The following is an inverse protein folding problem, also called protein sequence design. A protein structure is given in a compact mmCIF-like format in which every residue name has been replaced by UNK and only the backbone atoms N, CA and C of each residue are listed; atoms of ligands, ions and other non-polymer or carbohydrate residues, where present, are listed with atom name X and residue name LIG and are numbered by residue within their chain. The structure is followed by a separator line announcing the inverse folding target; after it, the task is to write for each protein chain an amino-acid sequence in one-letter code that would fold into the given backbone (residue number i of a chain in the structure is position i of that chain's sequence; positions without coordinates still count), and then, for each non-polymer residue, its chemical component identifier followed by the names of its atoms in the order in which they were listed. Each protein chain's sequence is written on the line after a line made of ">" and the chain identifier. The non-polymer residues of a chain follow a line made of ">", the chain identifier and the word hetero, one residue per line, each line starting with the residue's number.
data_IF_934339583788
#
_entry.id   IF_934339583788
#
_cell.length_a   1.000
_cell.length_b   1.000
_cell.length_c   1.000
_cell.angle_alpha   90.00
_cell.angle_beta   90.00
_cell.angle_gamma   90.00
#
_symmetry.space_group_name_H-M   'P 1'
#
loop_
_entity.id
_entity.type
_entity.pdbx_description
1 polymer ?
#
# COMPACT_ATOMS: atom_id res chain seq x y z
N UNK A 1 12.91 9.45 -0.16
CA UNK A 1 12.64 8.24 0.91
C UNK A 1 11.40 8.84 2.17
N UNK A 2 12.07 9.71 2.60
CA UNK A 2 11.19 10.18 3.87
C UNK A 2 10.16 10.78 3.73
N UNK A 3 10.09 11.32 2.72
CA UNK A 3 8.38 11.97 2.10
C UNK A 3 7.51 10.67 1.97
N UNK A 4 7.92 9.70 1.18
CA UNK A 4 7.05 8.22 1.04
C UNK A 4 6.74 7.34 2.35
N UNK A 5 8.18 7.35 3.28
CA UNK A 5 7.40 7.41 4.55
C UNK A 5 6.88 8.12 5.43
N UNK A 6 6.74 9.24 5.78
CA UNK A 6 5.43 10.29 5.96
C UNK A 6 4.00 9.46 5.60
N UNK A 7 4.03 9.69 4.44
CA UNK A 7 2.42 9.34 4.00
C UNK A 7 2.05 7.96 4.22
N UNK A 8 3.00 6.94 3.94
CA UNK A 8 3.11 5.59 4.61
C UNK A 8 2.47 5.72 6.14
N UNK A 9 3.11 6.23 6.89
CA UNK A 9 2.54 6.48 8.68
C UNK A 9 1.03 7.41 8.70
N UNK A 10 0.99 8.35 8.07
CA UNK A 10 -0.16 9.26 7.87
C UNK A 10 -1.22 8.06 7.48
N UNK A 11 -1.18 7.18 6.40
CA UNK A 11 -2.17 6.48 5.96
C UNK A 11 -2.27 4.96 6.76
N UNK A 12 -0.79 4.59 7.73
CA UNK A 12 -1.08 3.93 8.48
C UNK A 12 -1.92 4.63 10.10
N UNK A 13 -1.92 5.77 10.33
CA UNK A 13 -2.32 6.42 11.25
C UNK A 13 -3.81 6.91 10.88
N UNK A 14 -4.38 6.76 9.60
CA UNK A 14 -5.54 6.79 9.37
C UNK A 14 -6.09 5.41 9.48
N UNK A 15 -5.43 4.31 9.01
CA UNK A 15 -6.26 3.34 9.38
C UNK A 15 -6.59 2.67 10.34
N UNK A 16 -5.40 3.12 11.73
CA UNK A 16 -5.84 2.58 13.35
C UNK A 16 -6.63 3.93 13.29
N UNK A 17 -7.08 5.40 13.08
CA UNK A 17 -8.15 5.74 13.61
C UNK A 17 -9.50 5.19 13.09
N UNK A 18 -9.21 4.93 12.00
CA UNK A 18 -10.82 3.79 11.40
C UNK A 18 -11.30 2.81 12.23
N UNK A 19 -10.12 2.07 12.50
CA UNK A 19 -10.28 1.03 13.57
C UNK A 19 -10.89 1.22 15.05
N UNK A 20 -9.93 2.01 15.75
CA UNK A 20 -10.85 2.36 16.50
C UNK A 20 -12.05 3.06 16.80
N UNK A 21 -12.64 3.93 15.53
CA UNK A 21 -14.05 4.22 15.45
C UNK A 21 -14.97 3.20 15.14
N UNK A 22 -14.58 2.02 14.41
CA UNK A 22 -15.58 1.07 14.47
C UNK A 22 -15.57 -0.05 15.37
N UNK A 23 -14.92 0.00 16.61
CA UNK A 23 -14.48 -0.92 17.63
C UNK A 23 -14.83 0.40 18.65
N UNK A 24 -15.08 1.43 19.09
CA UNK A 24 -15.69 2.05 19.89
C UNK A 24 -17.26 2.39 19.52
N UNK A 25 -17.24 1.74 18.32
CA UNK A 25 -19.05 2.57 17.52
C UNK A 25 -19.28 3.89 18.14
N UNK A 26 -18.20 4.46 17.59
CA UNK A 26 -18.25 6.25 17.41
C UNK A 26 -19.14 7.00 16.44
N UNK A 27 -20.27 6.79 16.57
CA UNK A 27 -21.51 7.09 15.56
C UNK A 27 -21.48 8.55 15.24
N UNK A 28 -21.74 9.36 13.98
CA UNK A 28 -21.61 10.55 13.90
C UNK A 28 -22.94 10.50 13.12
N UNK A 29 -23.92 11.53 13.23
CA UNK A 29 -25.37 11.91 12.77
C UNK A 29 -24.76 11.86 11.48
N UNK A 30 -25.79 11.51 10.72
CA UNK A 30 -25.72 11.05 9.14
C UNK A 30 -26.41 12.48 8.45
N UNK A 31 -26.35 13.54 8.79
CA UNK A 31 -27.08 14.85 8.32
C UNK A 31 -26.78 15.19 6.74
N UNK A 32 -25.53 14.52 5.98
CA UNK A 32 -25.25 14.85 4.54
C UNK A 32 -24.21 16.18 5.14
N UNK A 33 -23.49 16.69 5.98
CA UNK A 33 -22.68 17.74 6.32
C UNK A 33 -21.21 17.20 5.99
N UNK A 34 -20.43 18.28 5.29
CA UNK A 34 -19.33 17.62 5.03
C UNK A 34 -18.58 17.44 6.46
N UNK A 35 -18.60 17.24 7.67
CA UNK A 35 -18.25 16.37 8.80
C UNK A 35 -18.24 15.24 8.75
N UNK A 36 -19.84 14.75 8.55
CA UNK A 36 -20.04 13.09 8.23
C UNK A 36 -19.53 12.89 7.18
N UNK A 37 -19.51 13.40 5.82
CA UNK A 37 -19.01 12.61 4.92
C UNK A 37 -17.28 12.52 4.72
N UNK A 38 -16.44 13.39 5.67
CA UNK A 38 -15.33 13.58 6.38
C UNK A 38 -14.97 12.36 6.96
N UNK A 39 -15.93 12.27 7.73
CA UNK A 39 -16.37 10.69 8.82
C UNK A 39 -16.07 9.35 8.23
N UNK A 40 -16.94 9.09 6.80
CA UNK A 40 -17.23 8.31 6.31
C UNK A 40 -15.97 7.81 5.86
N UNK A 41 -15.49 9.07 5.25
CA UNK A 41 -14.14 8.65 4.53
C UNK A 41 -13.37 7.79 5.36
N UNK A 42 -12.79 8.62 6.36
CA UNK A 42 -12.09 8.01 7.32
C UNK A 42 -12.39 6.56 8.14
N UNK A 43 -14.09 6.19 8.26
CA UNK A 43 -14.26 4.54 8.39
C UNK A 43 -14.07 4.23 7.66
N UNK A 44 -14.28 3.98 6.56
CA UNK A 44 -13.93 3.67 5.06
C UNK A 44 -12.51 3.25 4.41
N UNK A 45 -12.00 3.44 5.69
CA UNK A 45 -10.36 3.81 4.91
C UNK A 45 -9.88 3.74 3.41
N UNK A 46 -10.93 4.73 3.43
CA UNK A 46 -10.65 5.25 1.74
C UNK A 46 -9.52 6.36 1.78
N UNK A 47 -9.29 7.16 3.40
CA UNK A 47 -8.20 8.06 3.36
C UNK A 47 -6.58 7.12 3.14
N UNK A 48 -6.72 6.33 4.09
CA UNK A 48 -5.70 5.51 4.24
C UNK A 48 -5.45 4.81 3.03
N UNK A 49 -6.79 4.16 2.10
CA UNK A 49 -6.25 3.86 0.37
C UNK A 49 -5.36 4.68 -0.41
N UNK A 50 -6.13 6.16 -0.29
CA UNK A 50 -5.52 7.47 -1.35
C UNK A 50 -4.20 7.85 -0.91
N UNK A 51 -3.68 7.98 0.69
CA UNK A 51 -2.59 7.98 1.27
C UNK A 51 -1.69 7.20 0.27
N UNK A 52 -2.25 5.85 0.69
CA UNK A 52 -1.09 4.96 -0.18
C UNK A 52 -0.93 4.93 -1.45
N UNK A 53 -2.30 5.06 -2.00
CA UNK A 53 -1.90 5.18 -3.38
C UNK A 53 -1.01 6.28 -3.98
N UNK A 54 -1.12 7.12 -3.61
CA UNK A 54 0.19 8.54 -3.38
C UNK A 54 1.82 7.93 -3.20
N UNK A 55 1.14 6.88 -1.81
CA UNK A 55 2.77 6.40 -1.25
C UNK A 55 3.59 5.78 -2.35
N UNK A 56 2.93 4.90 -3.20
CA UNK A 56 3.11 4.20 -4.24
C UNK A 56 3.48 4.93 -5.43
N UNK A 57 2.65 5.63 -5.61
CA UNK A 57 3.07 6.77 -6.83
C UNK A 57 4.59 7.44 -6.58
N UNK A 58 5.06 7.72 -5.47
CA UNK A 58 6.00 8.15 -5.34
C UNK A 58 7.22 7.27 -5.04
N UNK A 59 6.82 6.12 -4.62
CA UNK A 59 7.71 4.55 -4.74
C UNK A 59 8.36 4.72 -6.15
N UNK A 60 7.34 4.83 -7.02
CA UNK A 60 7.41 4.24 -8.63
C UNK A 60 8.27 5.93 -9.33
N UNK A 61 8.06 6.91 -9.00
CA UNK A 61 9.11 7.90 -9.16
C UNK A 61 10.59 7.36 -8.33
N UNK A 62 10.75 7.03 -7.68
CA UNK A 62 12.01 7.15 -6.93
C UNK A 62 12.65 5.01 -7.94
N UNK A 63 11.72 4.71 -7.79
CA UNK A 63 12.46 3.18 -9.14
C UNK A 63 13.37 4.02 -9.94
N UNK A 64 12.00 4.65 -10.88
CA UNK A 64 12.71 5.57 -11.94
C UNK A 64 14.21 6.02 -12.17
N UNK A 65 13.91 7.06 -10.50
CA UNK A 65 15.48 7.82 -10.63
C UNK A 65 16.31 7.15 -10.00
N UNK A 66 15.99 5.57 -9.38
CA UNK A 66 17.56 4.98 -8.86
C UNK A 66 17.49 4.04 -10.03
N UNK A 67 17.32 3.34 -11.06
CA UNK A 67 17.22 2.03 -11.76
C UNK A 67 17.42 2.26 -13.22
N UNK A 68 17.30 3.63 -13.33
CA UNK A 68 16.87 4.38 -14.97
C UNK A 68 17.91 4.75 -15.57
N UNK A 69 19.02 5.10 -14.59
CA UNK A 69 20.53 5.79 -14.79
C UNK A 69 21.34 4.72 -15.68
N UNK A 70 20.98 3.41 -15.19
CA UNK A 70 21.93 2.02 -15.79
C UNK A 70 21.50 1.85 -16.94
N UNK A 71 19.95 2.27 -17.66
CA UNK A 71 20.01 1.80 -18.90
C UNK A 71 19.55 2.31 -20.30
N UNK A 72 20.45 3.51 -20.40
CA UNK A 72 20.60 5.01 -21.30
C UNK A 72 20.95 4.30 -21.95
N UNK A 73 21.98 3.06 -22.41
CA UNK A 73 23.22 2.88 -23.39
C UNK A 73 21.96 1.58 -24.30
N UNK A 74 21.01 1.11 -23.90
CA UNK A 74 20.72 -0.34 -25.08
C UNK A 74 19.14 -0.24 -25.32
N UNK A 75 18.92 -0.39 -26.39
CA UNK A 75 17.84 -0.35 -27.36
C UNK A 75 16.35 0.74 -27.49
N UNK A 76 16.37 1.46 -28.52
CA UNK A 76 15.08 2.50 -28.68
C UNK A 76 13.51 1.32 -28.33
N UNK A 77 13.73 0.34 -28.93
CA UNK A 77 12.15 -0.64 -28.26
C UNK A 77 12.10 -0.63 -26.68
N UNK A 78 12.95 -0.72 -25.97
CA UNK A 78 12.92 -0.23 -24.06
C UNK A 78 12.39 1.16 -23.88
N UNK A 79 12.94 1.98 -24.84
CA UNK A 79 12.64 3.50 -24.25
C UNK A 79 10.85 3.67 -24.51
N UNK A 80 10.39 3.13 -25.48
CA UNK A 80 8.93 3.38 -25.98
C UNK A 80 8.05 2.39 -24.86
N UNK A 81 8.67 1.22 -24.39
CA UNK A 81 8.04 0.65 -23.29
C UNK A 81 8.04 1.52 -22.09
N UNK A 82 8.81 1.96 -21.83
CA UNK A 82 9.10 2.86 -20.44
C UNK A 82 8.17 4.10 -20.44
N UNK A 83 7.85 4.49 -21.31
CA UNK A 83 7.10 5.62 -21.56
C UNK A 83 5.42 5.09 -21.58
N UNK A 84 4.67 4.52 -22.38
CA UNK A 84 3.77 3.49 -22.34
C UNK A 84 3.89 3.05 -20.69
N UNK A 85 4.57 2.21 -19.98
CA UNK A 85 4.48 2.08 -18.65
C UNK A 85 3.84 3.15 -17.83
N UNK A 86 4.78 4.47 -17.64
CA UNK A 86 5.09 5.95 -17.28
C UNK A 86 3.47 6.67 -17.37
N UNK A 87 2.95 6.37 -18.66
CA UNK A 87 1.41 6.70 -18.66
C UNK A 87 0.35 5.88 -17.80
N UNK A 88 0.49 4.59 -18.57
CA UNK A 88 -0.20 3.51 -17.64
C UNK A 88 -0.02 4.01 -15.83
N UNK A 89 1.12 4.09 -15.32
CA UNK A 89 0.63 3.94 -13.88
C UNK A 89 0.48 5.59 -13.45
N UNK A 90 0.43 6.45 -14.54
CA UNK A 90 -0.28 7.63 -14.25
C UNK A 90 -1.94 7.65 -13.79
N UNK A 91 -1.86 7.40 -15.07
CA UNK A 91 -3.63 6.71 -15.66
C UNK A 91 -4.32 5.89 -14.41
N UNK A 92 -3.26 5.22 -13.75
CA UNK A 92 -3.83 4.19 -12.66
C UNK A 92 -4.12 4.77 -11.53
N UNK A 93 -2.90 6.15 -11.14
CA UNK A 93 -3.19 6.43 -9.85
C UNK A 93 -4.26 7.30 -9.81
N UNK A 94 -4.47 7.86 -10.93
CA UNK A 94 -5.76 9.45 -11.37
C UNK A 94 -6.96 8.75 -11.17
N UNK A 95 -7.25 7.28 -11.35
CA UNK A 95 -8.42 6.14 -12.00
C UNK A 95 -8.56 5.93 -10.44
N UNK A 96 -7.33 5.57 -9.38
CA UNK A 96 -7.83 5.19 -8.04
C UNK A 96 -8.02 5.97 -7.29
N UNK A 97 -7.29 7.64 -7.15
CA UNK A 97 -7.95 8.48 -6.12
C UNK A 97 -9.41 8.88 -6.35
N UNK A 98 -9.68 8.54 -8.31
CA UNK A 98 -10.80 9.28 -8.24
C UNK A 98 -12.18 8.21 -7.55
N UNK A 99 -11.72 6.65 -8.26
CA UNK A 99 -12.48 5.80 -7.33
C UNK A 99 -12.77 6.20 -5.83
N UNK A 100 -11.71 5.95 -5.19
CA UNK A 100 -11.87 6.01 -3.89
C UNK A 100 -12.89 7.48 -3.22
N UNK A 101 -12.38 8.72 -3.67
CA UNK A 101 -13.16 9.77 -3.28
C UNK A 101 -14.55 9.66 -4.13
N UNK A 102 -14.86 9.52 -5.09
CA UNK A 102 -16.08 9.72 -5.52
C UNK A 102 -16.97 8.59 -6.02
N UNK A 103 -16.57 7.12 -6.34
CA UNK A 103 -17.31 6.22 -6.26
C UNK A 103 -17.61 5.16 -5.25
N UNK A 104 -16.46 5.10 -4.60
CA UNK A 104 -16.74 4.04 -3.14
C UNK A 104 -17.72 4.36 -2.35
N UNK A 105 -19.11 3.74 -2.37
CA UNK A 105 -20.00 4.16 -1.21
C UNK A 105 -19.96 3.57 -0.29
N UNK A 106 -20.33 4.28 1.19
CA UNK A 106 -20.22 3.73 2.55
C UNK A 106 -21.66 2.88 2.56
N UNK A 107 -20.81 0.94 3.60
CA UNK A 107 -21.55 0.13 3.00
C UNK A 107 -21.89 -0.39 2.42
N UNK A 108 -20.72 -0.41 1.06
CA UNK A 108 -21.36 -1.28 -0.28
C UNK A 108 -20.00 -2.20 0.22
N UNK A 109 -20.05 -3.64 0.93
CA UNK A 109 -19.16 -4.54 0.48
C UNK A 109 -18.60 -4.61 -0.42
N UNK A 110 -19.23 -4.98 -1.54
CA UNK A 110 -18.56 -5.27 -2.61
C UNK A 110 -17.65 -3.77 -3.64
N UNK A 111 -17.86 -2.74 -3.65
CA UNK A 111 -16.96 -1.78 -3.68
C UNK A 111 -15.75 -1.44 -2.88
N UNK A 112 -15.62 -1.95 -1.95
CA UNK A 112 -14.87 -2.09 -0.47
C UNK A 112 -13.90 -2.87 -1.24
N UNK A 113 -13.98 -4.49 -1.70
CA UNK A 113 -13.73 -5.28 -2.12
C UNK A 113 -12.98 -4.96 -3.77
N UNK A 114 -13.30 -4.07 -4.92
CA UNK A 114 -13.02 -3.74 -6.06
C UNK A 114 -11.99 -2.44 -4.78
N UNK A 115 -12.35 -1.89 -4.58
CA UNK A 115 -11.09 -0.53 -3.44
C UNK A 115 -9.81 -0.85 -3.44
N UNK A 116 -9.71 -2.26 -2.40
CA UNK A 116 -8.57 -2.97 -2.17
C UNK A 116 -7.92 -3.67 -3.31
N UNK A 117 -8.60 -3.98 -4.06
CA UNK A 117 -8.05 -4.70 -5.50
C UNK A 117 -7.71 -4.32 -6.63
N UNK A 118 -8.08 -2.93 -6.23
CA UNK A 118 -7.45 -1.87 -7.45
C UNK A 118 -5.96 -1.17 -6.60
N UNK A 119 -5.75 -0.99 -5.54
CA UNK A 119 -4.80 -0.39 -4.70
C UNK A 119 -3.57 -1.77 -4.61
N UNK A 120 -4.28 -3.18 -4.25
CA UNK A 120 -3.51 -4.41 -4.70
C UNK A 120 -2.65 -4.62 -5.81
N UNK A 121 -3.46 -4.57 -7.04
CA UNK A 121 -2.69 -4.77 -8.31
C UNK A 121 -2.00 -3.55 -8.79
N UNK A 122 -2.00 -2.57 -8.10
CA UNK A 122 -1.20 -1.23 -8.13
C UNK A 122 0.06 -1.26 -7.31
N UNK A 123 0.36 -1.83 -6.13
CA UNK A 123 1.37 -1.92 -5.26
C UNK A 123 2.06 -3.16 -6.14
N UNK A 124 1.23 -4.41 -6.77
CA UNK A 124 2.05 -5.56 -7.09
C UNK A 124 2.67 -4.91 -8.60
N UNK A 125 1.73 -4.04 -9.33
CA UNK A 125 2.50 -3.46 -10.35
C UNK A 125 3.92 -2.47 -10.57
N UNK A 126 3.97 -2.18 -9.42
CA UNK A 126 5.16 -1.08 -8.78
C UNK A 126 6.15 -1.95 -8.01
N UNK A 127 6.12 -2.57 -7.12
CA UNK A 127 6.84 -3.57 -6.44
C UNK A 127 7.21 -4.58 -7.01
N UNK A 128 6.54 -5.41 -7.46
CA UNK A 128 7.06 -6.61 -8.26
C UNK A 128 8.52 -6.34 -8.74
N UNK A 129 8.35 -5.37 -10.15
CA UNK A 129 9.37 -5.19 -10.46
C UNK A 129 10.60 -4.80 -10.08
N UNK A 130 10.39 -3.95 -8.32
CA UNK A 130 10.94 -3.63 -7.65
C UNK A 130 12.14 -4.99 -7.04
N UNK A 131 11.22 -5.33 -6.41
CA UNK A 131 11.47 -6.83 -5.94
C UNK A 131 12.31 -7.70 -7.06
N UNK A 132 11.74 -8.06 -8.35
CA UNK A 132 12.88 -8.83 -9.43
C UNK A 132 14.05 -8.53 -9.32
N UNK A 133 14.24 -6.76 -9.15
CA UNK A 133 15.25 -5.82 -9.67
C UNK A 133 16.26 -6.48 -8.58
N UNK A 134 15.49 -5.93 -7.08
CA UNK A 134 16.64 -6.43 -5.78
C UNK A 134 16.50 -8.09 -5.66
N UNK A 135 16.26 -9.04 -6.43
CA UNK A 135 16.62 -10.11 -6.45
C UNK A 135 17.70 -10.38 -7.33
N UNK A 136 17.93 -9.95 -8.32
CA UNK A 136 19.31 -9.82 -9.28
C UNK A 136 20.70 -9.37 -8.38
N UNK A 137 20.33 -8.05 -7.80
CA UNK A 137 21.58 -7.53 -7.12
C UNK A 137 22.04 -8.53 -6.21
N UNK A 138 22.20 -9.95 -5.75
CA UNK A 138 22.25 -10.43 -4.97
C UNK A 138 23.48 -10.66 -4.73
N UNK A 139 24.38 -10.33 -5.37
CA UNK A 139 25.72 -10.32 -5.27
C UNK A 139 27.20 -9.64 -4.63
N UNK A 140 26.29 -7.84 -4.81
CA UNK A 140 27.33 -6.96 -4.07
C UNK A 140 27.02 -7.24 -2.49
N UNK A 141 28.64 -7.62 -1.49
CA UNK A 141 28.73 -8.12 -0.69
C UNK A 141 28.60 -7.04 0.16
N UNK A 142 28.73 -5.89 0.10
CA UNK A 142 28.70 -4.80 0.63
C UNK A 142 27.08 -4.46 1.35
N UNK A 143 26.16 -4.57 0.50
CA UNK A 143 24.77 -4.24 0.51
C UNK A 143 24.22 -5.42 0.95
N UNK A 144 24.10 -6.55 1.35
CA UNK A 144 23.23 -7.48 1.06
C UNK A 144 22.26 -7.24 2.37
N UNK A 145 22.61 -6.78 3.00
CA UNK A 145 21.54 -6.19 4.52
C UNK A 145 20.48 -5.59 3.54
N UNK A 146 20.79 -4.17 3.62
CA UNK A 146 20.33 -2.72 2.76
C UNK A 146 19.15 -3.47 1.27
N UNK A 147 19.75 -4.74 0.70
CA UNK A 147 18.66 -5.90 -0.13
C UNK A 147 18.34 -6.34 0.67
N UNK A 148 18.13 -7.10 1.90
CA UNK A 148 17.68 -7.82 2.35
C UNK A 148 16.14 -7.37 2.90
N UNK A 149 16.40 -6.14 3.85
CA UNK A 149 15.59 -4.91 4.07
C UNK A 149 14.45 -4.82 3.42
N UNK A 150 15.20 -4.37 2.22
CA UNK A 150 14.31 -3.84 1.36
C UNK A 150 12.88 -4.90 0.74
N UNK A 151 13.55 -6.05 0.28
CA UNK A 151 12.65 -7.14 0.13
C UNK A 151 11.73 -7.54 0.88
N UNK A 152 12.18 -7.73 2.13
CA UNK A 152 11.23 -7.93 2.96
C UNK A 152 10.05 -6.31 3.18
N UNK A 153 10.49 -5.39 3.61
CA UNK A 153 9.54 -4.27 3.40
C UNK A 153 8.49 -4.38 2.01
N UNK A 154 9.13 -4.95 0.64
CA UNK A 154 8.21 -4.77 -0.25
C UNK A 154 7.35 -6.01 -0.39
N UNK A 155 7.58 -6.79 0.43
CA UNK A 155 6.82 -7.85 0.46
C UNK A 155 5.86 -7.98 1.80
N UNK A 156 6.42 -7.34 2.78
CA UNK A 156 5.01 -6.97 3.81
C UNK A 156 4.23 -5.42 3.42
N UNK A 157 4.41 -4.79 2.46
CA UNK A 157 3.28 -4.22 1.78
C UNK A 157 2.84 -4.35 0.76
N UNK A 158 2.75 -5.42 0.08
CA UNK A 158 2.12 -6.41 -0.80
C UNK A 158 1.18 -7.00 -0.21
N UNK A 159 1.51 -7.62 0.90
CA UNK A 159 1.22 -8.84 1.80
C UNK A 159 -0.04 -8.19 2.35
N UNK A 160 0.23 -6.75 3.11
CA UNK A 160 -0.94 -5.78 3.87
C UNK A 160 -1.83 -6.27 2.70
N UNK A 161 -2.14 -5.26 1.80
CA UNK A 161 -3.14 -5.22 0.38
C UNK A 161 -3.69 -6.41 0.54
N UNK A 162 -3.21 -7.87 0.00
CA UNK A 162 -3.41 -8.69 -0.09
C UNK A 162 -4.18 -9.50 0.91
N UNK A 163 -4.19 -8.95 2.35
CA UNK A 163 -4.82 -9.64 3.27
C UNK A 163 -6.09 -8.58 3.61
N UNK A 164 -6.04 -7.37 3.50
CA UNK A 164 -7.28 -6.00 3.50
C UNK A 164 -8.15 -6.73 2.18
N UNK A 165 -8.12 -7.24 1.27
CA UNK A 165 -8.41 -7.43 0.21
C UNK A 165 -9.42 -8.44 0.34
N UNK A 166 -8.70 -9.99 1.07
CA UNK A 166 -9.12 -10.81 0.77
C UNK A 166 -10.23 -11.27 2.83
N UNK A 167 -9.82 -10.42 3.43
CA UNK A 167 -10.51 -9.87 4.57
C UNK A 167 -12.25 -9.49 3.76
N UNK A 168 -12.03 -8.66 3.28
CA UNK A 168 -13.28 -7.71 2.37
C UNK A 168 -14.11 -8.92 1.67
N UNK A 169 -13.15 -9.66 0.72
CA UNK A 169 -14.10 -11.00 -0.53
C UNK A 169 -14.11 -11.80 0.65
N UNK A 170 -13.49 -11.99 2.11
CA UNK A 170 -14.13 -13.31 2.73
C UNK A 170 -16.06 -12.71 3.33
N UNK A 171 -16.15 -11.48 3.55
CA UNK A 171 -16.95 -10.62 4.67
C UNK A 171 -18.24 -10.42 3.39
N UNK A 172 -18.14 -10.25 1.90
CA UNK A 172 -18.39 -10.48 1.04
C UNK A 172 -19.61 -11.83 0.86
N UNK A 173 -18.06 -12.54 0.44
CA UNK A 173 -18.58 -14.20 0.45
C UNK A 173 -19.48 -14.44 1.18
N UNK A 174 -19.63 -13.76 2.64
CA UNK A 174 -20.25 -14.20 3.35
C UNK A 174 -19.41 -15.53 3.95
N UNK A 175 -18.63 -15.51 4.09
CA UNK A 175 -18.06 -16.51 5.09
C UNK A 175 -18.17 -16.65 6.66
N UNK A 176 -18.80 -16.95 7.29
CA UNK A 176 -18.98 -16.67 9.12
C UNK A 176 -18.18 -16.92 9.69
N UNK A 177 -17.70 -18.48 9.19
CA UNK A 177 -16.23 -18.80 10.10
C UNK A 177 -15.29 -18.63 10.22
N UNK A 178 -15.07 -17.08 9.62
CA UNK A 178 -14.00 -16.16 10.20
C UNK A 178 -13.94 -15.28 11.17
N UNK A 179 -15.49 -15.19 11.71
CA UNK A 179 -15.85 -13.93 12.40
C UNK A 179 -15.36 -14.08 13.34
N UNK A 180 -14.86 -13.13 14.09
CA UNK A 180 -14.59 -13.31 15.74
C UNK A 180 -15.40 -12.56 16.44
N UNK A 181 -15.90 -13.18 17.77
CA UNK A 181 -17.03 -12.38 18.61
C UNK A 181 -18.20 -12.48 18.27
N UNK A 182 -18.71 -12.85 17.04
CA UNK A 182 -19.85 -13.21 16.50
C UNK A 182 -19.91 -11.78 15.92
N UNK A 183 -19.36 -10.56 15.57
CA UNK A 183 -19.60 -9.70 14.98
C UNK A 183 -19.20 -10.28 13.20
N UNK A 184 -20.65 -9.44 12.38
CA UNK A 184 -20.16 -9.49 11.14
C UNK A 184 -18.64 -8.90 10.10
N UNK A 185 -18.52 -7.28 10.96
CA UNK A 185 -17.57 -6.80 10.69
C UNK A 185 -16.14 -7.19 11.35
N UNK A 186 -15.57 -8.46 11.95
CA UNK A 186 -14.75 -8.25 12.19
C UNK A 186 -14.25 -10.22 12.30
N UNK A 187 -12.71 -10.11 11.05
CA UNK A 187 -12.73 -11.10 10.64
C UNK A 187 -10.98 -11.55 11.53
N UNK A 188 -10.44 -12.52 11.66
CA UNK A 188 -9.07 -12.42 11.53
C UNK A 188 -8.22 -11.73 10.56
N UNK A 189 -8.30 -12.09 9.87
CA UNK A 189 -7.58 -11.13 8.77
C UNK A 189 -7.76 -9.55 9.16
N UNK A 190 -8.38 -8.95 9.75
CA UNK A 190 -8.90 -7.30 9.81
C UNK A 190 -7.90 -7.19 10.51
N UNK A 191 -7.20 -7.79 11.50
CA UNK A 191 -5.99 -7.28 12.34
C UNK A 191 -4.74 -7.62 11.68
N UNK A 192 -4.40 -8.70 10.66
CA UNK A 192 -3.19 -9.49 10.39
C UNK A 192 -2.45 -8.48 9.73
N UNK A 193 -2.94 -7.55 8.64
CA UNK A 193 -2.04 -6.56 7.88
C UNK A 193 -1.44 -5.63 8.73
N UNK A 194 -1.54 -5.63 10.13
CA UNK A 194 -0.59 -4.39 10.74
C UNK A 194 0.69 -5.38 11.34
N UNK A 195 0.57 -6.36 11.88
CA UNK A 195 1.68 -7.33 11.93
C UNK A 195 2.52 -7.37 10.41
N UNK A 196 2.15 -7.13 9.48
CA UNK A 196 2.79 -7.10 8.09
C UNK A 196 3.85 -5.52 7.76
N UNK A 197 2.63 -4.40 8.45
CA UNK A 197 3.38 -3.46 8.44
C UNK A 197 4.32 -3.41 9.68
N UNK A 198 4.24 -4.09 10.76
CA UNK A 198 5.24 -3.48 11.68
C UNK A 198 6.56 -4.14 11.27
N UNK A 199 6.03 -5.35 10.61
CA UNK A 199 7.70 -6.55 9.70
C UNK A 199 8.20 -5.28 8.69
N UNK A 200 7.53 -4.73 7.70
CA UNK A 200 7.92 -3.90 6.83
C UNK A 200 8.46 -2.52 7.76
N UNK A 201 8.01 -2.01 8.06
CA UNK A 201 9.13 -0.86 9.15
C UNK A 201 9.89 -1.36 9.83
N UNK A 202 9.84 -2.21 10.61
CA UNK A 202 11.50 -2.47 11.39
C UNK A 202 12.01 -3.30 9.69
N UNK A 203 11.84 -3.94 8.91
CA UNK A 203 12.39 -3.99 7.62
C UNK A 203 13.71 -3.12 6.84
N UNK A 204 12.57 -1.98 6.99
CA UNK A 204 12.73 -0.71 6.20
C UNK A 204 13.60 -0.03 7.27
N UNK A 205 13.55 -0.24 8.90
CA UNK A 205 14.77 0.43 9.25
C UNK A 205 16.04 -0.41 9.56
N UNK A 206 16.11 -1.35 9.28
CA UNK A 206 17.10 -2.78 9.66
C UNK A 206 18.22 -2.20 8.61
N UNK A 207 17.09 -1.86 7.16
CA UNK A 207 17.93 -1.57 6.15
C UNK A 207 19.30 0.04 6.16
N UNK A 208 18.22 0.75 7.18
CA UNK A 208 19.05 2.33 6.74
C UNK A 208 20.16 2.20 8.00
N UNK A 209 20.42 0.73 9.09
CA UNK A 209 21.93 0.36 9.28
C UNK A 209 22.41 -0.26 8.08
N UNK A 210 23.17 0.19 7.67
CA UNK A 210 24.36 0.27 5.85
C UNK A 210 25.60 0.27 6.87
N UNK A 211 26.52 -0.38 6.47
CA UNK A 211 27.73 -0.43 7.47
C UNK A 211 28.25 0.80 7.42
N UNK A 212 29.05 1.22 8.69
CA UNK A 212 29.45 2.51 8.57
C UNK A 212 30.81 2.45 7.42
N UNK A 213 30.45 3.94 6.61
CA UNK A 213 31.66 4.01 5.73
C UNK A 213 32.68 4.43 6.85
N UNK A 214 33.40 3.26 6.47
CA UNK A 214 35.32 3.35 7.47
C UNK A 214 35.90 5.12 6.70
N UNK A 215 34.77 6.26 6.60
CA UNK A 215 35.91 7.20 5.83
C UNK A 215 37.15 7.03 7.11
N UNK A 216 38.12 6.70 6.50
CA UNK A 216 39.69 7.37 7.19
C UNK A 216 40.09 8.61 6.25
#
# INVERSE_FOLDING_TARGET
>A
MYVIFIIYFIAFLFSWISKVFVVFQINVTQDGSIIAWFYNIILDFRLSELFVTIAIFLSYILKLFVFEKDVENDDDTIQIFNNLWDNIVIIYVGFSCVFVLFIYENGNTFLNVIAFLIVFIYIVMVYAPFLRRALQYRAIQDYKQAILSLKIMLISFMLIFLIFFIDRLLIFLGFTIFYFLGSPDFTVFYFLPWIFAIVGIYGAYYGLKSPKSNEE
#
